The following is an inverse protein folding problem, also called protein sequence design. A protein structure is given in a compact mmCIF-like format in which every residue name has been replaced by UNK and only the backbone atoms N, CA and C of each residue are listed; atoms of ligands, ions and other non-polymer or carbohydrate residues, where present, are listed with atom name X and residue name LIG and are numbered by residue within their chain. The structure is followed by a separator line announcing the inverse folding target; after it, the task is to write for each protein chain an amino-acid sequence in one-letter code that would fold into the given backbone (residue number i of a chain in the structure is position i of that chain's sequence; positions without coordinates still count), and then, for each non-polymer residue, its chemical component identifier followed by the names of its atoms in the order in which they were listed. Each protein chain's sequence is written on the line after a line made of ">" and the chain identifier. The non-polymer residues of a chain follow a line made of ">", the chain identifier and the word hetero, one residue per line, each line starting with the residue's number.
data_IF_705824990384
#
_entry.id   IF_705824990384
#
_cell.length_a   1.000
_cell.length_b   1.000
_cell.length_c   1.000
_cell.angle_alpha   90.00
_cell.angle_beta   90.00
_cell.angle_gamma   90.00
#
_symmetry.space_group_name_H-M   'P 1'
#
loop_
_entity.id
_entity.type
_entity.pdbx_description
1 polymer ?
#
# COMPACT_ATOMS: atom_id res chain seq x y z
N UNK A 1 0.28 17.29 -28.95
CA UNK A 1 1.50 16.71 -29.51
C UNK A 1 2.25 16.38 -28.45
N UNK A 2 2.81 15.41 -27.85
CA UNK A 2 4.56 15.42 -27.09
C UNK A 2 5.11 14.89 -27.96
N UNK A 3 5.87 16.06 -28.11
CA UNK A 3 7.17 16.02 -29.09
C UNK A 3 8.13 14.58 -28.92
N UNK A 4 8.12 13.58 -29.66
CA UNK A 4 9.07 12.51 -29.59
C UNK A 4 10.51 12.42 -29.92
N UNK A 5 11.02 13.02 -28.88
CA UNK A 5 12.09 14.10 -29.01
C UNK A 5 12.98 12.94 -28.59
N UNK A 6 13.88 12.04 -28.95
CA UNK A 6 14.96 11.06 -28.31
C UNK A 6 15.80 12.33 -28.15
N UNK A 7 16.11 11.89 -26.76
CA UNK A 7 17.31 12.45 -26.42
C UNK A 7 18.81 11.90 -25.61
N UNK A 8 20.09 12.00 -25.88
CA UNK A 8 21.20 11.59 -25.46
C UNK A 8 21.48 11.98 -24.30
N UNK A 9 21.25 10.97 -23.50
CA UNK A 9 21.88 10.78 -21.69
C UNK A 9 23.15 10.30 -21.85
N UNK A 10 24.05 10.43 -20.83
CA UNK A 10 25.41 9.88 -20.12
C UNK A 10 24.91 9.61 -18.73
N UNK A 11 25.08 7.96 -18.13
CA UNK A 11 24.95 8.09 -17.16
C UNK A 11 26.16 6.80 -16.77
N UNK A 12 26.63 7.11 -14.80
CA UNK A 12 27.78 6.27 -14.62
C UNK A 12 27.13 5.14 -13.98
N UNK A 13 27.53 4.47 -14.22
CA UNK A 13 27.79 2.90 -13.41
C UNK A 13 29.39 2.53 -12.85
N UNK A 14 29.41 1.77 -12.36
CA UNK A 14 30.12 1.01 -12.09
C UNK A 14 30.25 0.12 -13.30
N UNK A 15 31.64 -0.63 -12.87
CA UNK A 15 32.24 -1.65 -13.97
C UNK A 15 31.78 -3.12 -13.73
N UNK A 16 30.53 -3.30 -13.02
CA UNK A 16 30.40 -4.49 -12.38
C UNK A 16 29.22 -4.68 -13.28
N UNK A 17 28.40 -3.26 -12.87
CA UNK A 17 26.90 -3.30 -13.66
C UNK A 17 27.19 -3.33 -15.37
N UNK A 18 28.22 -2.37 -15.88
CA UNK A 18 28.39 -2.20 -17.33
C UNK A 18 28.82 -3.65 -18.13
N UNK A 19 29.53 -4.82 -17.21
CA UNK A 19 29.49 -6.32 -17.31
C UNK A 19 28.40 -6.83 -17.80
N UNK A 20 27.76 -6.69 -16.68
CA UNK A 20 26.11 -7.60 -16.49
C UNK A 20 25.59 -7.05 -17.92
N UNK A 21 25.53 -5.68 -18.15
CA UNK A 21 24.54 -5.05 -19.13
C UNK A 21 25.22 -5.67 -20.57
N UNK A 22 26.83 -5.39 -20.41
CA UNK A 22 27.23 -6.28 -21.78
C UNK A 22 26.73 -7.97 -22.09
N UNK A 23 26.80 -8.23 -20.90
CA UNK A 23 26.80 -9.89 -20.93
C UNK A 23 25.10 -10.24 -21.26
N UNK A 24 24.19 -9.23 -20.63
CA UNK A 24 22.85 -9.88 -21.53
C UNK A 24 22.45 -8.98 -22.62
N UNK A 25 23.20 -8.13 -23.10
CA UNK A 25 22.94 -7.83 -24.41
C UNK A 25 23.51 -8.98 -25.56
N UNK A 26 24.62 -9.40 -25.43
CA UNK A 26 24.96 -10.34 -25.67
C UNK A 26 24.10 -11.78 -26.23
N UNK A 27 23.81 -12.02 -25.02
CA UNK A 27 22.74 -13.36 -24.62
C UNK A 27 22.09 -13.25 -25.15
N UNK A 28 21.16 -11.78 -25.58
CA UNK A 28 20.23 -11.67 -26.41
C UNK A 28 20.25 -11.37 -27.67
N UNK A 29 21.53 -10.96 -27.82
CA UNK A 29 21.84 -10.65 -29.48
C UNK A 29 21.16 -8.63 -29.75
N UNK A 30 21.28 -8.02 -28.71
CA UNK A 30 20.69 -6.65 -28.80
C UNK A 30 21.81 -5.77 -28.46
N UNK A 31 21.59 -4.03 -28.56
CA UNK A 31 22.59 -3.56 -28.18
C UNK A 31 22.31 -2.96 -26.27
N UNK A 32 23.38 -2.51 -25.86
CA UNK A 32 23.68 -2.59 -24.72
C UNK A 32 22.38 -1.03 -24.50
N UNK A 33 22.17 -0.31 -25.10
CA UNK A 33 21.54 0.58 -25.18
C UNK A 33 19.96 -0.20 -24.96
N UNK A 34 19.89 -0.81 -25.87
CA UNK A 34 18.10 -1.19 -25.53
C UNK A 34 18.22 -2.09 -24.22
N UNK A 35 19.11 -2.76 -23.33
CA UNK A 35 18.66 -3.34 -22.53
C UNK A 35 18.59 -2.23 -21.08
N UNK A 36 19.28 -1.10 -21.08
CA UNK A 36 19.17 0.18 -20.49
C UNK A 36 17.82 0.43 -20.89
N UNK A 37 17.57 0.84 -21.84
CA UNK A 37 15.50 1.27 -21.90
C UNK A 37 14.81 0.32 -21.28
N UNK A 38 14.87 -1.03 -21.78
CA UNK A 38 14.17 -2.39 -21.01
C UNK A 38 14.35 -1.88 -19.39
N UNK A 39 15.78 -2.20 -18.81
CA UNK A 39 15.58 -1.95 -17.63
C UNK A 39 14.85 -0.62 -17.19
N UNK A 40 15.26 0.72 -17.46
CA UNK A 40 14.54 1.79 -17.46
C UNK A 40 13.13 1.77 -17.51
N UNK A 41 12.27 1.14 -18.47
CA UNK A 41 11.08 1.06 -18.73
C UNK A 41 10.26 0.19 -17.58
N UNK A 42 10.71 -0.86 -17.20
CA UNK A 42 10.44 -2.13 -15.84
C UNK A 42 10.76 -1.15 -14.88
N UNK A 43 11.86 -0.49 -14.66
CA UNK A 43 11.31 0.38 -13.12
C UNK A 43 10.82 1.55 -13.22
N UNK A 44 10.35 2.53 -14.35
CA UNK A 44 9.30 3.24 -14.31
C UNK A 44 7.69 2.94 -14.32
N UNK A 45 7.56 1.64 -15.09
CA UNK A 45 6.59 0.61 -14.57
C UNK A 45 6.20 0.73 -13.40
N UNK A 46 6.86 0.23 -12.56
CA UNK A 46 6.75 -0.14 -10.99
C UNK A 46 6.91 1.01 -10.03
N UNK A 47 7.52 1.69 -10.72
CA UNK A 47 7.67 3.40 -9.91
C UNK A 47 6.01 4.14 -10.35
N UNK A 48 5.41 3.83 -11.17
CA UNK A 48 4.30 4.65 -11.77
C UNK A 48 3.17 5.15 -10.90
N UNK A 49 3.37 4.44 -10.31
CA UNK A 49 2.23 5.55 -8.57
C UNK A 49 2.76 6.69 -8.42
N UNK A 50 4.59 6.48 -8.04
CA UNK A 50 4.69 7.79 -7.74
C UNK A 50 4.75 9.14 -8.43
N UNK A 51 4.53 8.96 -10.02
CA UNK A 51 4.25 9.79 -10.92
C UNK A 51 3.10 10.42 -10.87
N UNK A 52 2.26 9.92 -10.04
CA UNK A 52 0.72 10.76 -9.50
C UNK A 52 0.93 11.82 -8.66
N UNK A 53 1.07 13.02 -9.27
CA UNK A 53 1.04 14.07 -8.50
C UNK A 53 -0.22 14.33 -7.36
N UNK A 54 -1.77 13.74 -7.37
CA UNK A 54 -2.24 13.81 -6.60
C UNK A 54 -2.97 12.63 -5.28
N UNK A 55 -1.86 11.70 -6.06
CA UNK A 55 -1.84 10.19 -5.01
C UNK A 55 -1.10 10.92 -3.59
N UNK A 56 -1.78 10.76 -2.28
CA UNK A 56 -1.14 10.69 -1.21
C UNK A 56 -1.86 9.58 -0.22
N UNK A 57 -0.49 9.83 0.95
CA UNK A 57 -1.15 9.11 1.73
C UNK A 57 -1.45 7.31 1.83
N UNK A 58 -2.58 6.94 1.82
CA UNK A 58 -2.93 5.46 1.85
C UNK A 58 -2.70 4.70 0.66
N UNK A 59 -2.81 6.00 -0.53
CA UNK A 59 -2.43 5.67 -1.90
C UNK A 59 -1.33 5.55 -2.06
N UNK A 60 -0.37 5.20 -1.73
CA UNK A 60 1.25 5.60 -1.58
C UNK A 60 1.67 4.24 -1.16
N UNK A 61 0.71 3.76 -0.05
CA UNK A 61 1.37 2.41 0.62
C UNK A 61 1.58 1.26 -0.32
N UNK A 62 1.03 1.01 -1.37
CA UNK A 62 1.23 -0.21 -2.06
C UNK A 62 2.27 -0.48 -2.41
N UNK A 63 2.95 0.95 -2.89
CA UNK A 63 4.29 0.74 -3.74
C UNK A 63 5.15 0.53 -2.99
N UNK A 64 5.21 1.37 -1.80
CA UNK A 64 5.85 1.45 -0.44
C UNK A 64 5.93 -0.38 0.04
N UNK A 65 5.07 -0.76 0.27
CA UNK A 65 4.80 -2.49 0.58
C UNK A 65 5.12 -3.09 -0.79
N UNK A 66 5.38 -3.15 -2.12
CA UNK A 66 5.67 -3.73 -3.01
C UNK A 66 7.37 -3.48 -3.61
N UNK A 67 7.90 -2.15 -3.21
CA UNK A 67 9.00 -1.76 -3.71
C UNK A 67 9.97 -1.50 -2.60
N UNK A 68 9.22 -1.24 -1.01
CA UNK A 68 9.54 -0.44 0.11
C UNK A 68 11.69 -0.69 0.40
N UNK A 69 11.73 -2.26 0.93
CA UNK A 69 12.95 -2.18 0.84
C UNK A 69 14.24 -1.87 -0.14
N UNK A 70 13.69 -1.88 -1.22
CA UNK A 70 14.95 -1.29 -2.47
C UNK A 70 14.59 0.04 -2.65
N UNK A 71 13.43 0.65 -2.78
CA UNK A 71 13.09 1.99 -2.33
C UNK A 71 14.01 2.72 -1.43
N UNK A 72 13.55 2.35 -0.19
CA UNK A 72 14.38 3.36 0.90
C UNK A 72 16.04 2.60 0.69
N UNK A 73 16.27 1.50 0.81
CA UNK A 73 17.83 1.58 0.43
C UNK A 73 18.08 2.05 -0.86
N UNK A 74 17.75 2.32 -2.23
CA UNK A 74 18.43 3.01 -3.40
C UNK A 74 18.35 4.06 -3.23
N UNK A 75 17.46 5.17 -2.62
CA UNK A 75 17.19 6.52 -2.53
C UNK A 75 17.17 6.91 -1.05
N UNK A 76 18.31 6.51 -0.16
CA UNK A 76 17.97 6.80 1.14
C UNK A 76 17.07 7.52 1.85
N UNK A 77 15.53 6.64 1.52
CA UNK A 77 14.83 7.78 2.19
C UNK A 77 14.49 7.47 3.63
N UNK A 78 14.78 8.39 4.03
CA UNK A 78 14.15 8.58 6.17
C UNK A 78 13.25 8.67 6.32
N UNK A 79 12.68 8.91 7.44
CA UNK A 79 11.34 8.63 8.16
C UNK A 79 10.39 9.78 7.96
N UNK A 80 11.53 11.18 7.62
CA UNK A 80 11.30 12.34 7.72
C UNK A 80 10.52 12.89 6.19
N UNK A 81 11.50 12.30 5.47
CA UNK A 81 11.61 11.92 4.23
C UNK A 81 10.52 11.27 3.40
N UNK A 82 10.14 10.18 3.99
CA UNK A 82 8.53 9.21 3.76
C UNK A 82 7.75 10.28 3.97
N UNK A 83 7.64 10.62 5.41
CA UNK A 83 6.24 11.21 5.82
C UNK A 83 6.34 12.98 4.94
N UNK A 84 6.96 13.18 4.45
CA UNK A 84 6.70 14.49 3.18
C UNK A 84 6.41 13.92 2.55
N UNK A 85 6.79 12.83 1.72
CA UNK A 85 6.12 12.24 0.24
C UNK A 85 4.80 11.92 0.34
N UNK A 86 4.53 11.11 1.82
CA UNK A 86 3.37 10.42 2.30
C UNK A 86 2.39 11.47 2.45
N UNK A 87 2.49 12.25 3.55
CA UNK A 87 1.46 12.82 4.13
C UNK A 87 1.56 14.18 3.92
N UNK A 88 2.30 14.88 2.98
CA UNK A 88 2.50 16.37 2.25
C UNK A 88 1.37 16.92 1.94
N UNK A 89 0.50 17.84 2.02
CA UNK A 89 -1.07 18.34 1.59
C UNK A 89 -2.07 17.62 1.89
N UNK A 90 -1.98 16.22 2.96
CA UNK A 90 -3.40 16.07 3.41
C UNK A 90 -4.00 17.00 4.35
N UNK A 91 -4.87 16.81 4.40
CA UNK A 91 -6.16 17.73 5.41
C UNK A 91 -7.07 16.97 6.22
N UNK A 92 -7.02 15.40 5.67
CA UNK A 92 -8.11 15.02 5.97
C UNK A 92 -6.99 13.91 6.77
N UNK A 93 -7.56 13.65 8.04
CA UNK A 93 -6.76 12.67 9.09
C UNK A 93 -6.96 10.68 8.80
N UNK A 94 -8.25 10.86 7.66
CA UNK A 94 -8.17 9.35 7.64
C UNK A 94 -7.19 8.67 6.46
N UNK A 95 -7.05 9.26 5.14
CA UNK A 95 -5.81 9.52 4.48
C UNK A 95 -4.47 9.31 5.14
N UNK A 96 -3.89 10.03 6.17
CA UNK A 96 -2.69 10.41 6.65
C UNK A 96 -2.70 8.82 7.05
N UNK A 97 -1.17 8.70 7.04
CA UNK A 97 -0.08 7.77 7.30
C UNK A 97 0.24 8.06 9.13
N UNK A 98 0.39 7.07 9.86
CA UNK A 98 0.70 7.30 10.83
C UNK A 98 2.51 7.15 10.92
N UNK A 99 2.49 8.26 12.04
CA UNK A 99 4.67 8.64 11.66
C UNK A 99 5.11 7.00 12.57
N UNK A 100 4.51 6.45 13.07
CA UNK A 100 4.95 4.92 13.80
C UNK A 100 5.06 3.88 12.54
N UNK A 101 3.90 3.72 11.51
CA UNK A 101 4.16 3.19 10.32
C UNK A 101 4.73 3.97 9.19
N UNK A 102 5.55 4.84 8.64
CA UNK A 102 6.13 5.44 8.35
C UNK A 102 7.81 4.87 8.88
N UNK A 103 7.96 5.02 10.31
CA UNK A 103 9.11 4.70 10.44
C UNK A 103 9.07 3.23 10.65
N UNK A 104 8.17 2.26 10.14
CA UNK A 104 8.74 1.05 10.03
C UNK A 104 8.75 0.52 8.51
N UNK A 105 7.88 1.10 7.99
CA UNK A 105 8.35 1.74 6.11
C UNK A 105 10.02 2.03 5.89
N UNK A 106 10.41 3.03 6.59
CA UNK A 106 11.75 3.16 6.69
C UNK A 106 13.14 2.41 7.09
N UNK A 107 12.30 1.73 8.04
CA UNK A 107 13.52 0.49 8.62
C UNK A 107 12.97 -0.71 7.54
N UNK A 108 12.51 -0.92 6.40
CA UNK A 108 12.23 -2.11 6.10
C UNK A 108 13.77 -2.53 5.26
N UNK A 109 14.66 -1.58 5.12
CA UNK A 109 15.63 -2.26 4.60
C UNK A 109 16.88 -2.55 5.73
N UNK A 110 16.65 -1.68 6.98
CA UNK A 110 17.84 -2.10 8.24
C UNK A 110 17.75 -3.19 8.67
N UNK A 111 18.84 -4.06 8.81
CA UNK A 111 19.26 -5.52 9.52
C UNK A 111 18.23 -5.52 10.68
N UNK A 112 17.76 -6.88 11.21
CA UNK A 112 16.48 -6.95 11.50
C UNK A 112 16.08 -6.77 12.84
N UNK A 113 17.52 -6.80 13.85
CA UNK A 113 17.28 -6.33 15.36
C UNK A 113 16.50 -5.32 16.31
N UNK A 114 16.30 -4.31 15.12
CA UNK A 114 15.64 -2.94 15.78
C UNK A 114 14.26 -3.19 15.43
N UNK A 115 13.74 -3.66 14.25
CA UNK A 115 12.48 -3.45 13.60
C UNK A 115 11.30 -4.63 14.42
N UNK A 116 12.20 -6.03 14.48
CA UNK A 116 11.94 -7.50 15.48
C UNK A 116 11.05 -6.72 16.92
N UNK A 117 11.57 -5.51 17.49
CA UNK A 117 11.03 -5.62 18.68
C UNK A 117 9.55 -4.83 18.52
N UNK A 118 9.86 -3.68 17.60
CA UNK A 118 8.52 -2.68 17.05
C UNK A 118 7.64 -3.83 16.58
N UNK A 119 8.03 -4.77 15.73
CA UNK A 119 7.00 -5.33 15.04
C UNK A 119 6.16 -6.23 16.02
N UNK A 120 6.86 -7.16 16.65
CA UNK A 120 6.19 -8.01 17.99
C UNK A 120 5.24 -7.04 19.21
N UNK A 121 5.61 -5.99 19.20
CA UNK A 121 4.78 -4.72 19.86
C UNK A 121 3.59 -4.53 19.05
N UNK A 122 3.36 -4.63 17.88
CA UNK A 122 1.97 -4.49 17.43
C UNK A 122 1.09 -5.65 17.74
N UNK A 123 -0.06 -5.38 17.98
CA UNK A 123 -1.22 -6.20 17.89
C UNK A 123 -1.47 -7.03 16.47
N UNK A 124 -1.94 -8.16 16.65
CA UNK A 124 -2.91 -8.86 15.54
C UNK A 124 -1.76 -9.77 14.68
N UNK A 125 0.03 -9.81 14.95
CA UNK A 125 1.35 -10.27 14.22
C UNK A 125 1.09 -11.51 14.41
N UNK A 126 0.46 -12.70 13.35
CA UNK A 126 1.02 -13.93 13.44
C UNK A 126 2.26 -14.23 13.27
N UNK A 127 3.31 -14.02 13.58
CA UNK A 127 4.48 -14.01 12.93
C UNK A 127 4.85 -15.53 12.38
N UNK A 128 4.58 -16.93 12.78
CA UNK A 128 4.18 -17.91 12.94
C UNK A 128 4.36 -18.64 11.34
N UNK A 129 4.26 -17.84 10.47
CA UNK A 129 4.34 -17.90 8.79
C UNK A 129 5.00 -17.50 8.01
N UNK A 130 4.75 -16.30 8.08
CA UNK A 130 5.51 -14.80 8.14
C UNK A 130 7.03 -14.91 7.63
N UNK A 131 7.43 -14.25 6.83
CA UNK A 131 8.98 -13.26 7.18
C UNK A 131 8.31 -11.96 8.04
N UNK A 132 9.28 -11.29 8.64
CA UNK A 132 9.34 -10.44 8.90
C UNK A 132 8.52 -9.50 8.26
N UNK A 133 9.43 -9.29 7.09
CA UNK A 133 8.38 -8.46 5.69
C UNK A 133 7.38 -8.87 5.35
N UNK A 134 7.08 -9.65 5.61
CA UNK A 134 5.71 -9.93 4.82
C UNK A 134 4.72 -9.86 6.25
N UNK A 135 4.82 -10.07 7.21
CA UNK A 135 3.86 -9.64 8.64
C UNK A 135 3.77 -7.94 8.30
N UNK A 136 4.90 -7.24 8.24
CA UNK A 136 4.77 -6.05 8.18
C UNK A 136 3.86 -5.42 6.87
N UNK A 137 4.37 -6.05 5.65
CA UNK A 137 2.96 -5.71 4.67
C UNK A 137 1.64 -6.30 4.67
N UNK A 138 1.08 -7.26 5.14
CA UNK A 138 -0.17 -7.87 6.00
C UNK A 138 -0.81 -6.66 6.76
N UNK A 139 0.20 -6.08 7.32
CA UNK A 139 -0.59 -5.25 8.92
C UNK A 139 -0.44 -4.08 8.09
N UNK A 140 -0.13 -3.38 7.44
CA UNK A 140 0.10 -2.46 6.70
C UNK A 140 -0.98 -2.25 5.68
N UNK A 141 -0.96 -3.67 5.08
CA UNK A 141 -2.51 -3.48 4.11
C UNK A 141 -3.51 -3.23 4.68
N UNK A 142 -3.86 -4.39 5.87
CA UNK A 142 -5.11 -4.15 6.44
C UNK A 142 -5.38 -3.21 7.52
N UNK A 143 -4.30 -2.41 7.67
CA UNK A 143 -4.53 -0.95 8.00
C UNK A 143 -4.99 0.17 7.32
N UNK A 144 -4.60 0.09 6.02
CA UNK A 144 -4.63 1.47 5.10
C UNK A 144 -5.41 0.69 3.48
N UNK A 145 -5.28 -0.20 3.56
CA UNK A 145 -5.99 -0.63 2.07
C UNK A 145 -7.36 -1.32 2.32
N UNK A 146 -7.17 -2.77 3.24
CA UNK A 146 -8.58 -3.02 3.75
C UNK A 146 -9.72 -2.02 4.58
N UNK A 147 -9.04 -1.20 5.28
CA UNK A 147 -10.12 -0.28 6.22
C UNK A 147 -11.22 0.45 5.21
N UNK A 148 -10.47 0.45 4.20
CA UNK A 148 -11.24 1.52 2.99
C UNK A 148 -13.14 0.67 2.56
N UNK A 149 -13.00 -0.80 2.70
CA UNK A 149 -13.86 -1.84 1.98
C UNK A 149 -14.93 -1.65 2.89
N UNK A 150 -14.71 -1.79 4.26
CA UNK A 150 -15.66 -2.26 5.41
C UNK A 150 -16.66 -1.50 5.70
N UNK A 151 -16.69 -0.01 5.26
CA UNK A 151 -17.18 1.56 5.71
C UNK A 151 -18.79 1.29 4.69
N UNK A 152 -18.60 0.63 3.58
CA UNK A 152 -19.67 0.88 2.39
C UNK A 152 -20.94 -0.26 3.06
N UNK A 153 -20.66 -1.15 4.05
CA UNK A 153 -21.56 -2.50 4.39
C UNK A 153 -22.57 -2.01 5.44
N UNK A 154 -21.99 -1.59 6.10
CA UNK A 154 -23.05 -0.96 7.55
C UNK A 154 -23.94 0.02 7.23
N UNK A 155 -24.85 0.41 6.54
CA UNK A 155 -26.11 1.69 6.05
C UNK A 155 -26.95 1.43 6.10
N UNK A 156 -27.58 0.00 5.97
CA UNK A 156 -29.27 -0.05 5.90
C UNK A 156 -29.50 -1.35 6.40
N UNK A 157 -29.15 -1.42 8.22
CA UNK A 157 -30.99 -2.26 8.49
C UNK A 157 -31.06 -1.12 10.20
N UNK A 158 -31.57 -0.10 10.08
CA UNK A 158 -32.30 0.42 11.65
C UNK A 158 -33.53 0.72 11.93
N UNK A 159 -34.49 -0.23 11.56
CA UNK A 159 -35.77 0.19 12.49
C UNK A 159 -36.04 -0.79 13.78
N UNK A 160 -36.28 0.23 14.59
CA UNK A 160 -36.43 -0.28 16.37
C UNK A 160 -38.24 -0.93 15.95
N UNK A 161 -38.70 -1.66 16.60
CA UNK A 161 -39.90 -2.08 17.03
C UNK A 161 -39.43 -3.39 18.22
N UNK A 162 -39.89 -2.72 19.09
CA UNK A 162 -39.64 -2.95 20.55
C UNK A 162 -41.02 -3.94 21.15
N UNK A 163 -40.67 -5.26 21.64
CA UNK A 163 -41.53 -5.96 21.98
C UNK A 163 -42.53 -5.59 23.23
N UNK A 164 -43.53 -6.00 23.39
CA UNK A 164 -44.46 -6.21 24.61
C UNK A 164 -46.10 -7.20 24.29
N UNK A 165 -46.03 -7.97 24.45
CA UNK A 165 -46.85 -9.05 25.09
C UNK A 165 -48.04 -7.94 25.62
N UNK A 166 -49.36 -8.53 26.29
CA UNK A 166 -50.00 -10.13 26.54
C UNK A 166 -51.24 -9.85 26.77
N UNK A 167 -52.21 -10.60 26.73
CA UNK A 167 -53.81 -10.89 27.24
C UNK A 167 -54.50 -10.26 26.82
N UNK A 168 -56.20 -11.03 26.38
CA UNK A 168 -56.51 -11.27 27.02
C UNK A 168 -58.02 -12.37 26.09
N UNK A 169 -59.14 -12.93 27.02
CA UNK A 169 -59.95 -13.71 25.97
C UNK A 169 -61.21 -12.96 25.79
N UNK A 170 -61.76 -13.49 24.74
CA UNK A 170 -62.87 -13.74 24.63
C UNK A 170 -64.01 -12.77 24.73
N UNK A 171 -65.04 -12.33 23.59
CA UNK A 171 -66.71 -11.71 23.73
C UNK A 171 -66.79 -11.66 22.30
N UNK A 172 -68.01 -12.70 22.21
CA UNK A 172 -68.71 -12.77 21.10
C UNK A 172 -69.75 -11.48 21.11
N UNK A 173 -70.24 -10.76 19.67
CA UNK A 173 -71.22 -10.76 19.20
C UNK A 173 -71.39 -9.90 18.17
N UNK A 174 -71.79 -10.61 16.88
CA UNK A 174 -72.44 -10.04 15.83
C UNK A 174 -73.21 -10.79 15.42
N UNK A 175 -74.27 -11.15 15.84
CA UNK A 175 -75.79 -9.96 15.63
C UNK A 175 -76.03 -9.94 13.81
N UNK A 176 -76.81 -10.63 13.54
CA UNK A 176 -77.86 -10.24 12.60
C UNK A 176 -77.34 -10.37 11.02
N UNK A 177 -78.18 -11.64 10.39
CA UNK A 177 -78.52 -11.48 8.83
C UNK A 177 -79.68 -12.83 8.88
N UNK A 178 -80.69 -12.49 8.67
CA UNK A 178 -82.29 -13.30 8.39
C UNK A 178 -82.01 -14.86 7.78
#
# INVERSE_FOLDING_TARGET
>A
MVENRKQLVSVRLCHADIERIRAIAARLRVRESDVIRFALRLAFSKLAPLLDVDARGADLIPIFLECGPELTYHFDLDARTLDSILNEGIGDSQTKIDSGDIELIAALHLPSFHTHAKIKALPKLEIGRLSLSGALQQYLYDKYIHSENDTDDQKSDSRPITHSQRDQHALMNAAVID
#
